data_IF_496403599380
#
_entry.id   IF_496403599380
#
_cell.length_a   1.000
_cell.length_b   1.000
_cell.length_c   1.000
_cell.angle_alpha   90.00
_cell.angle_beta   90.00
_cell.angle_gamma   90.00
#
_symmetry.space_group_name_H-M   'P 1'
#
loop_
_entity.id
_entity.type
_entity.pdbx_description
1 polymer ?
#
# COMPACT_ATOMS: atom_id res chain seq x y z
N UNK A 1 -24.01 -40.02 -14.63
CA UNK A 1 -22.95 -39.23 -14.73
C UNK A 1 -23.18 -38.63 -13.82
N UNK A 2 -22.13 -38.36 -12.70
CA UNK A 2 -21.93 -37.55 -11.52
C UNK A 2 -20.65 -35.65 -12.39
N UNK A 3 -21.60 -34.76 -12.23
CA UNK A 3 -21.05 -33.68 -12.47
C UNK A 3 -20.53 -33.27 -11.40
N UNK A 4 -19.07 -33.62 -11.43
CA UNK A 4 -18.38 -33.26 -10.26
C UNK A 4 -17.92 -31.47 -10.61
N UNK A 5 -18.98 -31.01 -10.05
CA UNK A 5 -18.31 -29.59 -10.56
C UNK A 5 -17.17 -29.33 -9.70
N UNK A 6 -16.21 -28.62 -10.58
CA UNK A 6 -14.88 -28.59 -10.55
C UNK A 6 -15.06 -26.98 -9.25
N UNK A 7 -14.47 -26.97 -7.90
CA UNK A 7 -14.55 -25.93 -7.43
C UNK A 7 -13.75 -25.16 -7.24
N UNK A 8 -13.62 -23.92 -8.08
CA UNK A 8 -12.89 -23.28 -8.36
C UNK A 8 -12.42 -22.18 -7.20
N UNK A 9 -10.99 -22.13 -7.31
CA UNK A 9 -10.44 -21.65 -6.66
C UNK A 9 -10.15 -19.81 -6.81
N UNK A 10 -10.93 -18.93 -5.73
CA UNK A 10 -10.97 -17.71 -6.11
C UNK A 10 -9.46 -17.02 -5.58
N UNK A 11 -8.86 -16.15 -6.72
CA UNK A 11 -7.57 -15.86 -6.24
C UNK A 11 -8.27 -13.71 -6.68
N UNK A 12 -8.27 -13.01 -5.55
CA UNK A 12 -8.12 -12.02 -5.64
C UNK A 12 -6.92 -10.80 -5.33
N UNK A 13 -6.34 -10.07 -6.18
CA UNK A 13 -5.20 -9.17 -6.15
C UNK A 13 -5.35 -7.95 -5.91
N UNK A 14 -5.30 -6.63 -4.86
CA UNK A 14 -5.47 -5.73 -5.01
C UNK A 14 -3.79 -5.04 -5.10
N UNK A 15 -4.27 -3.69 -5.90
CA UNK A 15 -3.03 -2.59 -5.88
C UNK A 15 -3.37 -1.99 -4.57
N UNK A 16 -2.59 -1.73 -4.10
CA UNK A 16 -2.25 -0.96 -2.59
C UNK A 16 -2.63 0.51 -2.44
N UNK A 17 -1.76 1.57 -3.39
CA UNK A 17 -2.24 2.70 -3.03
C UNK A 17 -3.18 2.81 -4.12
N UNK A 18 -4.35 4.18 -2.91
CA UNK A 18 -5.43 4.26 -3.39
C UNK A 18 -6.60 3.28 -3.71
N UNK A 19 -6.58 2.21 -3.20
CA UNK A 19 -6.85 1.00 -3.54
C UNK A 19 -7.17 0.08 -2.21
N UNK A 20 -6.43 -0.38 -1.58
CA UNK A 20 -6.35 -1.08 -0.17
C UNK A 20 -6.05 -0.05 1.19
N UNK A 21 -5.43 1.21 0.58
CA UNK A 21 -5.07 2.09 1.24
C UNK A 21 -5.64 3.15 0.77
N UNK A 22 -6.20 4.03 1.94
CA UNK A 22 -6.62 5.96 1.20
C UNK A 22 -5.38 6.64 1.17
N UNK A 23 -4.77 6.23 0.34
CA UNK A 23 -3.21 7.62 0.35
C UNK A 23 -2.38 6.87 -0.67
N UNK A 24 -1.23 7.55 -1.01
CA UNK A 24 -0.32 7.65 -1.65
C UNK A 24 1.01 7.23 -0.67
N UNK A 25 1.36 6.10 -0.89
CA UNK A 25 2.61 6.26 -0.22
C UNK A 25 3.96 6.49 -0.32
N UNK A 26 4.30 6.63 -1.57
CA UNK A 26 5.58 7.54 -2.07
C UNK A 26 5.58 8.77 -1.75
N UNK A 27 4.17 9.44 -1.39
CA UNK A 27 4.54 10.96 -0.79
C UNK A 27 3.83 10.96 0.83
N UNK A 28 3.56 9.48 1.10
CA UNK A 28 3.04 9.54 2.63
C UNK A 28 4.57 9.64 3.41
N UNK A 29 5.13 9.01 3.00
CA UNK A 29 7.19 9.38 3.64
C UNK A 29 7.18 10.66 4.12
N UNK A 30 6.53 11.48 3.82
CA UNK A 30 7.27 13.04 3.53
C UNK A 30 6.73 13.54 5.11
N UNK A 31 5.77 12.50 5.74
CA UNK A 31 5.63 12.79 7.05
C UNK A 31 6.55 12.72 7.88
N UNK A 32 7.09 11.68 7.75
CA UNK A 32 8.75 11.40 8.38
C UNK A 32 9.61 12.43 8.20
N UNK A 33 9.47 13.46 7.49
CA UNK A 33 10.65 14.45 7.41
C UNK A 33 10.29 15.76 6.39
N UNK A 34 9.16 16.66 7.19
CA UNK A 34 8.35 17.63 6.25
C UNK A 34 9.46 18.18 5.13
N UNK A 35 10.28 18.84 5.16
CA UNK A 35 11.09 19.57 3.93
C UNK A 35 11.26 18.70 2.73
N UNK A 36 11.11 17.16 2.81
CA UNK A 36 11.49 16.69 1.64
C UNK A 36 9.90 16.55 0.83
N UNK A 37 8.57 17.21 1.02
CA UNK A 37 7.88 17.85 0.39
C UNK A 37 8.30 18.86 -0.43
N UNK A 38 9.06 19.84 0.16
CA UNK A 38 9.66 20.61 -1.04
C UNK A 38 10.70 20.66 -1.68
N UNK A 39 11.38 19.61 -1.61
CA UNK A 39 12.11 18.65 -2.59
C UNK A 39 11.82 17.82 -3.78
N UNK A 40 10.42 17.50 -3.32
CA UNK A 40 9.78 17.07 -4.38
C UNK A 40 9.06 18.17 -5.44
N UNK A 41 8.75 19.17 -4.62
CA UNK A 41 7.85 20.26 -5.30
C UNK A 41 9.08 20.59 -6.45
N UNK A 42 9.75 21.13 -6.06
CA UNK A 42 11.34 21.84 -6.80
C UNK A 42 12.31 20.85 -8.06
N UNK A 43 12.03 19.68 -7.36
CA UNK A 43 12.31 18.41 -8.78
C UNK A 43 11.51 18.60 -9.92
N UNK A 44 9.89 18.12 -9.59
CA UNK A 44 9.15 17.87 -10.00
C UNK A 44 8.90 19.35 -11.26
N UNK A 45 8.81 20.50 -10.67
CA UNK A 45 9.13 22.16 -11.03
C UNK A 45 10.25 21.44 -12.26
N UNK A 46 11.43 21.28 -12.26
CA UNK A 46 13.02 21.10 -12.90
C UNK A 46 12.16 20.33 -14.09
N UNK A 47 11.03 19.27 -13.92
CA UNK A 47 10.95 18.12 -15.12
C UNK A 47 11.65 16.70 -14.54
N UNK A 48 11.71 16.60 -13.24
CA UNK A 48 12.55 15.13 -13.18
C UNK A 48 11.36 14.41 -13.13
N UNK A 49 11.76 13.01 -13.18
CA UNK A 49 10.56 11.35 -13.11
C UNK A 49 10.26 11.04 -12.24
N UNK A 50 9.35 10.72 -11.37
CA UNK A 50 8.96 10.54 -9.93
C UNK A 50 9.92 9.50 -9.61
N UNK A 51 10.65 8.70 -9.96
CA UNK A 51 11.52 7.75 -9.88
C UNK A 51 12.74 8.56 -9.35
N UNK A 52 13.46 9.25 -10.00
CA UNK A 52 14.19 9.88 -9.63
C UNK A 52 14.26 11.15 -8.14
N UNK A 53 13.05 11.72 -8.36
CA UNK A 53 12.43 12.20 -7.26
C UNK A 53 12.42 11.79 -5.89
N UNK A 54 11.83 10.32 -6.33
CA UNK A 54 11.92 9.93 -5.30
C UNK A 54 13.09 8.86 -4.22
N UNK A 55 13.98 8.62 -5.37
CA UNK A 55 15.56 8.27 -4.67
C UNK A 55 15.93 9.04 -4.34
N UNK A 56 15.80 10.24 -4.62
CA UNK A 56 16.72 11.51 -3.77
C UNK A 56 15.66 11.93 -2.40
N UNK A 57 14.42 11.23 -2.06
CA UNK A 57 13.59 11.90 -1.05
C UNK A 57 14.07 10.45 -0.27
N UNK A 58 14.31 9.28 -0.92
CA UNK A 58 15.14 8.82 0.20
C UNK A 58 16.48 8.37 0.74
N UNK A 59 17.26 9.33 -0.36
CA UNK A 59 18.49 9.50 0.40
C UNK A 59 18.58 10.81 1.29
N UNK A 60 17.88 11.30 1.51
CA UNK A 60 17.23 12.54 2.59
C UNK A 60 17.53 11.72 3.72
N UNK A 61 16.25 10.88 3.80
CA UNK A 61 15.65 10.14 5.15
C UNK A 61 16.33 9.04 5.26
N UNK A 62 17.48 8.46 4.52
CA UNK A 62 18.50 8.06 4.72
C UNK A 62 19.58 8.64 5.92
N UNK A 63 20.04 10.02 5.72
CA UNK A 63 20.67 10.59 6.20
C UNK A 63 20.72 11.22 6.97
N UNK A 64 19.13 11.93 7.09
CA UNK A 64 18.48 12.16 8.35
C UNK A 64 17.90 10.70 9.97
N UNK A 65 19.08 9.73 9.40
CA UNK A 65 18.78 8.42 9.81
C UNK A 65 17.61 7.85 10.42
N UNK A 66 16.26 8.08 9.22
CA UNK A 66 15.16 7.41 9.94
C UNK A 66 15.79 5.84 9.91
N UNK A 67 14.70 5.24 11.05
CA UNK A 67 14.59 3.36 10.98
C UNK A 67 13.52 2.88 10.54
N UNK A 68 13.90 2.07 9.93
CA UNK A 68 12.59 0.86 9.93
C UNK A 68 11.33 1.13 10.72
N UNK A 69 11.41 1.18 12.00
CA UNK A 69 10.46 1.37 12.95
C UNK A 69 9.67 2.68 12.96
N UNK A 70 10.42 3.80 12.25
CA UNK A 70 9.90 5.26 11.81
C UNK A 70 8.86 4.68 10.81
N UNK A 71 9.69 4.07 9.86
CA UNK A 71 8.31 3.88 8.50
C UNK A 71 7.08 3.04 8.67
N UNK A 72 7.25 2.41 9.83
CA UNK A 72 6.48 1.71 10.42
C UNK A 72 5.32 2.21 11.20
N UNK A 73 5.89 3.08 12.19
CA UNK A 73 5.22 4.23 12.79
C UNK A 73 4.52 5.09 11.61
N UNK A 74 5.25 5.38 10.59
CA UNK A 74 4.64 6.33 9.63
C UNK A 74 3.40 6.06 8.97
N UNK A 75 3.33 4.76 8.36
CA UNK A 75 2.64 3.97 7.30
C UNK A 75 1.26 3.52 8.38
N UNK A 76 1.66 3.08 10.11
CA UNK A 76 0.32 2.77 10.69
C UNK A 76 -0.53 4.17 10.47
N UNK A 77 -0.25 5.45 10.26
CA UNK A 77 -0.78 5.90 9.84
C UNK A 77 -2.11 6.27 8.97
N UNK A 78 -1.65 5.55 7.97
CA UNK A 78 -2.71 5.35 7.08
C UNK A 78 -3.57 4.46 7.26
N UNK A 79 -4.79 5.30 6.56
CA UNK A 79 -6.44 4.72 6.77
C UNK A 79 -6.53 3.56 5.21
N UNK A 80 -7.69 2.44 6.14
CA UNK A 80 -7.92 1.68 4.46
C UNK A 80 -8.92 2.53 3.99
N UNK A 81 -9.07 2.48 2.43
CA UNK A 81 -10.26 2.47 1.69
C UNK A 81 -11.27 2.01 2.19
N UNK A 82 -12.70 2.90 2.18
CA UNK A 82 -13.85 3.03 2.39
C UNK A 82 -14.23 1.77 2.25
N UNK A 83 -14.91 0.84 3.07
CA UNK A 83 -15.09 -0.50 2.56
C UNK A 83 -14.05 -1.66 1.99
N UNK A 84 -12.77 -1.48 2.39
CA UNK A 84 -12.02 -2.10 2.35
C UNK A 84 -12.05 -3.45 2.89
N UNK A 85 -11.82 -3.18 4.49
CA UNK A 85 -12.04 -4.10 5.39
C UNK A 85 -12.97 -5.05 5.06
N UNK A 86 -14.40 -4.73 5.05
CA UNK A 86 -15.71 -5.11 4.67
C UNK A 86 -15.25 -6.29 3.40
N UNK A 87 -14.74 -5.84 2.61
CA UNK A 87 -14.67 -6.44 1.37
C UNK A 87 -13.37 -7.57 2.00
N UNK A 88 -12.15 -7.45 2.10
CA UNK A 88 -11.53 -8.55 2.93
C UNK A 88 -12.32 -9.40 3.69
N UNK A 89 -12.68 -9.27 5.09
CA UNK A 89 -13.70 -10.51 5.78
C UNK A 89 -14.78 -11.08 5.07
N UNK A 90 -14.97 -10.20 3.98
CA UNK A 90 -16.05 -10.88 3.26
C UNK A 90 -15.55 -12.12 2.58
N UNK A 91 -14.02 -11.91 2.04
CA UNK A 91 -13.78 -12.69 1.06
C UNK A 91 -12.87 -13.86 1.83
N UNK A 92 -12.48 -13.44 3.16
CA UNK A 92 -11.98 -14.78 3.70
C UNK A 92 -13.21 -15.74 4.37
N UNK A 93 -14.07 -15.18 4.49
CA UNK A 93 -15.91 -16.03 4.80
C UNK A 93 -16.13 -17.12 3.62
N UNK A 94 -15.66 -16.87 2.74
CA UNK A 94 -15.65 -17.62 1.67
C UNK A 94 -15.03 -18.33 1.28
N UNK A 95 -13.37 -18.41 1.29
CA UNK A 95 -12.35 -19.29 1.58
C UNK A 95 -12.56 -20.24 2.80
N UNK A 96 -13.08 -20.30 4.05
CA UNK A 96 -13.31 -20.59 5.08
C UNK A 96 -14.70 -21.88 4.85
N UNK A 97 -15.43 -21.45 4.28
CA UNK A 97 -16.93 -21.86 3.69
C UNK A 97 -16.88 -23.27 2.93
N UNK A 98 -16.19 -22.66 1.98
CA UNK A 98 -14.99 -24.36 1.14
C UNK A 98 -14.25 -24.86 1.78
N UNK A 99 -13.84 -24.53 3.18
CA UNK A 99 -12.60 -25.79 3.46
C UNK A 99 -13.48 -26.02 4.44
N UNK A 100 -14.61 -26.34 4.81
CA UNK A 100 -15.80 -27.46 6.35
C UNK A 100 -16.41 -27.86 5.47
N UNK A 101 -15.82 -28.15 3.90
CA UNK A 101 -16.81 -29.75 2.91
C UNK A 101 -15.60 -30.27 2.32
N UNK A 102 -14.48 -30.39 3.57
CA UNK A 102 -13.09 -31.64 2.87
C UNK A 102 -13.37 -32.10 4.14
#
# INVERSE_FOLDING_TARGET
>A
MSNTVEQSRLLVIFDFDHTLVDGNTDTWVTKLHPPTMQLIREHQQNGWCWTNIMDKVFGVLHSEKFSKEDYVRCFKTLQFTGGMKEACIFLQSKKRADSNHL
#
